data_IF_558317911627
#
_entry.id   IF_558317911627
#
_cell.length_a   1.000
_cell.length_b   1.000
_cell.length_c   1.000
_cell.angle_alpha   90.00
_cell.angle_beta   90.00
_cell.angle_gamma   90.00
#
_symmetry.space_group_name_H-M   'P 1'
#
loop_
_entity.id
_entity.type
_entity.pdbx_description
1 polymer ?
#
# COMPACT_ATOMS: atom_id res chain seq x y z
N UNK A 1 67.13 -6.64 -2.29
CA UNK A 1 66.20 -7.61 -2.76
C UNK A 1 64.99 -7.07 -2.51
N UNK A 2 64.13 -6.77 -3.73
CA UNK A 2 63.02 -5.56 -3.63
C UNK A 2 61.76 -7.31 -3.52
N UNK A 3 60.80 -6.76 -2.12
CA UNK A 3 59.90 -7.94 -2.14
C UNK A 3 58.93 -7.50 -3.07
N UNK A 4 58.22 -8.37 -3.28
CA UNK A 4 57.30 -8.15 -4.37
C UNK A 4 55.68 -7.68 -3.83
N UNK A 5 54.85 -7.29 -3.75
CA UNK A 5 53.72 -6.41 -4.03
C UNK A 5 52.57 -7.75 -4.48
N UNK A 6 52.06 -8.51 -3.19
CA UNK A 6 51.30 -9.37 -4.33
C UNK A 6 49.72 -9.17 -3.35
N UNK A 7 48.76 -9.01 -4.39
CA UNK A 7 47.43 -7.72 -3.90
C UNK A 7 46.58 -8.78 -2.96
N UNK A 8 46.45 -8.52 -1.42
CA UNK A 8 45.24 -8.91 -1.41
C UNK A 8 43.88 -8.62 -1.91
N UNK A 9 43.32 -9.53 -2.62
CA UNK A 9 42.36 -9.99 -3.57
C UNK A 9 41.36 -9.81 -2.23
N UNK A 10 40.91 -8.72 -1.60
CA UNK A 10 39.35 -8.05 -1.44
C UNK A 10 38.25 -8.86 -1.83
N UNK A 11 38.22 -10.21 -1.69
CA UNK A 11 37.04 -10.85 -1.60
C UNK A 11 35.95 -10.23 -1.33
N UNK A 12 35.52 -9.27 -2.13
CA UNK A 12 33.93 -8.47 -2.32
C UNK A 12 33.08 -10.07 -2.25
N UNK A 13 32.72 -10.27 -1.17
CA UNK A 13 31.89 -11.43 -0.96
C UNK A 13 30.33 -10.15 -1.22
N UNK A 14 29.70 -10.81 -1.96
CA UNK A 14 28.35 -10.35 -2.99
C UNK A 14 27.54 -10.66 -1.38
N UNK A 15 27.49 -9.27 -0.60
CA UNK A 15 26.28 -9.24 -0.07
C UNK A 15 25.01 -9.38 -0.05
N UNK A 16 24.90 -10.63 0.47
CA UNK A 16 23.22 -11.07 -0.42
C UNK A 16 22.74 -9.81 -0.88
N UNK A 17 21.89 -9.73 -1.95
CA UNK A 17 20.96 -8.21 -2.20
C UNK A 17 19.98 -9.46 -1.97
N UNK A 18 18.94 -8.35 -0.22
CA UNK A 18 18.21 -8.86 0.37
C UNK A 18 17.03 -8.32 -0.84
N UNK A 19 16.42 -9.25 -1.70
CA UNK A 19 14.94 -8.68 -2.20
C UNK A 19 13.95 -8.57 -1.30
N UNK A 20 13.94 -7.03 -0.85
CA UNK A 20 12.51 -6.52 -0.03
C UNK A 20 11.60 -7.07 -0.83
N UNK A 21 10.79 -7.55 -0.31
CA UNK A 21 9.07 -8.30 -0.80
C UNK A 21 8.21 -7.11 -0.97
N UNK A 22 7.57 -7.21 -1.96
CA UNK A 22 6.77 -6.16 -2.07
C UNK A 22 5.47 -6.52 -2.43
N UNK A 23 4.46 -5.76 -1.02
CA UNK A 23 3.38 -5.94 -0.62
C UNK A 23 2.34 -4.86 -1.83
N UNK A 24 2.10 -5.70 -3.01
CA UNK A 24 0.54 -4.74 -3.45
C UNK A 24 -0.87 -4.90 -2.47
N UNK A 25 -1.11 -3.52 -2.08
CA UNK A 25 -2.53 -3.01 -1.41
C UNK A 25 -3.70 -3.05 -2.60
N UNK A 26 -4.85 -3.32 -2.25
CA UNK A 26 -6.24 -3.07 -3.15
C UNK A 26 -6.51 -2.01 -2.41
N UNK A 27 -6.46 -1.06 -2.06
CA UNK A 27 -6.43 0.09 -1.02
C UNK A 27 -8.07 0.41 -1.65
N UNK A 28 -8.49 0.09 -2.09
CA UNK A 28 -10.14 0.44 -2.50
C UNK A 28 -10.81 -0.60 -1.86
N UNK A 29 -10.54 -1.72 -1.13
CA UNK A 29 -11.05 -3.07 -0.42
C UNK A 29 -10.93 -2.65 0.27
N UNK A 30 -9.67 -2.48 0.95
CA UNK A 30 -9.13 -1.84 2.17
C UNK A 30 -10.17 -0.86 3.26
N UNK A 31 -10.35 -0.07 2.01
CA UNK A 31 -11.38 1.04 2.25
C UNK A 31 -12.39 1.09 2.72
N UNK A 32 -13.36 0.23 1.97
CA UNK A 32 -14.21 -0.74 1.84
C UNK A 32 -14.50 -1.55 3.32
N UNK A 33 -13.86 -2.41 3.45
CA UNK A 33 -13.77 -3.34 4.83
C UNK A 33 -13.93 -2.39 6.17
N UNK A 34 -12.58 -1.85 6.34
CA UNK A 34 -12.85 -0.66 7.48
C UNK A 34 -13.76 0.01 7.78
N UNK A 35 -13.86 0.50 6.54
CA UNK A 35 -15.42 0.86 7.64
C UNK A 35 -16.63 -0.01 7.37
N UNK A 36 -16.66 -1.25 7.25
CA UNK A 36 -17.73 -2.21 7.39
C UNK A 36 -17.60 -3.24 8.73
N UNK A 37 -16.11 -3.12 9.29
CA UNK A 37 -15.48 -3.45 10.42
C UNK A 37 -16.42 -3.41 11.58
N UNK A 38 -17.44 -4.40 12.05
CA UNK A 38 -17.97 -3.78 13.13
C UNK A 38 -19.42 -4.05 12.96
N UNK A 39 -20.28 -4.93 11.63
CA UNK A 39 -21.59 -4.69 11.17
C UNK A 39 -21.86 -6.18 11.35
N UNK A 40 -23.09 -6.53 12.19
CA UNK A 40 -22.92 -8.40 12.66
C UNK A 40 -24.53 -8.27 11.96
N UNK A 41 -25.00 -7.50 11.70
CA UNK A 41 -26.58 -7.59 11.00
C UNK A 41 -26.74 -7.20 9.54
N UNK A 42 -27.68 -7.69 9.15
CA UNK A 42 -27.99 -7.09 7.70
C UNK A 42 -29.25 -5.64 7.81
N UNK A 43 -29.37 -4.82 8.58
CA UNK A 43 -29.42 -3.67 9.26
C UNK A 43 -28.71 -3.19 9.16
N UNK A 44 -27.27 -3.35 9.72
CA UNK A 44 -26.31 -2.44 10.03
C UNK A 44 -25.46 -2.35 8.41
N UNK A 45 -25.68 -3.10 8.10
CA UNK A 45 -25.08 -3.62 6.27
C UNK A 45 -25.91 -2.48 5.64
N UNK A 46 -27.37 -2.20 5.87
CA UNK A 46 -27.83 -0.94 5.10
C UNK A 46 -27.80 0.42 5.58
N UNK A 47 -27.64 0.40 6.58
CA UNK A 47 -26.73 1.99 6.98
C UNK A 47 -25.42 1.87 6.66
N UNK A 48 -24.61 1.23 6.18
CA UNK A 48 -23.45 1.02 5.47
C UNK A 48 -23.44 1.70 3.97
N UNK A 49 -24.42 1.22 3.34
CA UNK A 49 -24.21 2.33 2.03
C UNK A 49 -24.16 4.06 2.52
N UNK A 50 -24.27 4.05 3.73
CA UNK A 50 -24.56 5.63 4.13
C UNK A 50 -23.08 6.10 4.76
N UNK A 51 -22.37 5.03 5.19
CA UNK A 51 -21.10 5.43 5.78
C UNK A 51 -19.90 5.55 5.17
N UNK A 52 -19.39 6.68 5.15
CA UNK A 52 -17.87 6.67 4.14
C UNK A 52 -16.87 6.35 4.68
N UNK A 53 -16.27 5.73 3.44
CA UNK A 53 -14.93 5.09 4.19
C UNK A 53 -13.99 5.84 5.01
N UNK A 54 -13.49 4.85 5.42
CA UNK A 54 -12.24 5.60 6.11
C UNK A 54 -11.03 5.32 5.98
N UNK A 55 -9.97 6.46 5.80
CA UNK A 55 -8.73 6.27 5.55
C UNK A 55 -7.92 5.23 6.69
N UNK A 56 -7.85 5.52 8.23
CA UNK A 56 -7.43 5.17 8.94
C UNK A 56 -7.52 3.81 8.78
N UNK A 57 -7.86 3.23 8.31
CA UNK A 57 -8.04 1.17 8.28
C UNK A 57 -6.64 0.70 7.51
N UNK A 58 -6.56 1.64 6.38
CA UNK A 58 -5.52 1.69 4.77
C UNK A 58 -4.33 2.38 5.78
N UNK A 59 -3.84 3.43 6.66
CA UNK A 59 -2.95 3.89 6.98
C UNK A 59 -2.58 2.60 7.96
N UNK A 60 -3.24 1.90 8.61
CA UNK A 60 -2.76 1.38 9.89
C UNK A 60 -1.92 -0.35 9.03
N UNK A 61 -2.60 -0.62 8.12
CA UNK A 61 -2.20 -1.87 6.98
C UNK A 61 -1.03 -1.58 6.31
N UNK A 62 -0.95 -0.16 5.70
CA UNK A 62 0.83 -0.11 5.64
C UNK A 62 1.40 0.29 6.62
N UNK A 63 1.04 0.65 7.59
CA UNK A 63 2.15 0.79 8.74
C UNK A 63 2.75 -0.46 8.90
N UNK A 64 1.27 -1.62 9.10
CA UNK A 64 2.36 -2.94 9.83
C UNK A 64 2.74 -3.63 8.71
N UNK A 65 2.68 -3.32 6.93
CA UNK A 65 4.02 -4.49 6.03
C UNK A 65 4.99 -3.30 6.02
N UNK A 66 4.51 -2.08 6.49
CA UNK A 66 6.67 -1.44 6.52
C UNK A 66 7.53 -1.65 7.93
N UNK A 67 6.56 -2.24 9.29
CA UNK A 67 7.33 -2.70 10.54
C UNK A 67 7.57 -4.47 9.92
N UNK A 68 6.58 -4.87 9.09
CA UNK A 68 7.40 -6.03 8.64
C UNK A 68 8.35 -5.92 7.83
N UNK A 69 8.69 -4.70 7.26
CA UNK A 69 10.07 -4.88 5.95
C UNK A 69 9.65 -5.54 4.56
N UNK A 70 8.21 -4.87 4.32
CA UNK A 70 7.60 -4.86 3.13
C UNK A 70 8.12 -3.67 2.09
N UNK A 71 8.36 -3.64 1.12
CA UNK A 71 7.96 -2.08 -0.07
C UNK A 71 6.25 -2.47 -0.20
N UNK A 72 5.75 -1.68 -0.37
CA UNK A 72 4.30 -1.22 0.00
C UNK A 72 3.73 -0.22 -1.27
N UNK A 73 3.13 -0.99 -2.09
CA UNK A 73 2.49 0.19 -3.32
C UNK A 73 0.82 -0.18 -3.54
N UNK A 74 0.20 0.88 -3.04
CA UNK A 74 -1.34 0.74 -2.54
C UNK A 74 -1.86 1.47 -3.98
N UNK A 75 -2.95 0.38 -4.50
CA UNK A 75 -3.81 1.02 -6.20
C UNK A 75 -5.12 1.43 -4.98
N UNK A 76 -5.76 2.88 -5.64
CA UNK A 76 -6.60 3.65 -4.98
C UNK A 76 -7.11 4.22 -6.53
N UNK A 77 -8.58 4.08 -6.53
CA UNK A 77 -9.37 4.28 -7.57
C UNK A 77 -9.29 6.34 -7.54
N UNK A 78 -9.22 6.59 -8.86
CA UNK A 78 -8.90 8.59 -8.47
C UNK A 78 -9.98 9.15 -8.10
N UNK A 79 -11.95 8.28 -7.91
CA UNK A 79 -12.75 8.49 -7.46
C UNK A 79 -12.64 8.62 -5.73
N UNK A 80 -12.18 8.28 -5.17
CA UNK A 80 -11.53 8.30 -3.72
C UNK A 80 -11.19 9.25 -3.21
N UNK A 81 -10.04 9.88 -4.15
CA UNK A 81 -9.40 11.01 -4.26
C UNK A 81 -10.17 12.03 -3.71
N UNK A 82 -11.43 12.37 -4.47
CA UNK A 82 -12.50 13.36 -4.40
C UNK A 82 -13.16 13.74 -3.06
N UNK A 83 -13.17 15.36 -2.73
CA UNK A 83 -13.85 15.72 -1.64
C UNK A 83 -14.98 15.10 -1.42
N UNK A 84 -15.22 15.10 -0.09
CA UNK A 84 -16.78 13.78 0.77
C UNK A 84 -16.60 12.73 0.03
N UNK A 85 -15.87 11.91 -0.67
CA UNK A 85 -15.43 10.42 -0.90
C UNK A 85 -15.13 9.64 0.30
N UNK A 86 -14.05 10.24 0.86
CA UNK A 86 -13.30 8.84 1.54
C UNK A 86 -13.33 10.32 3.43
N UNK A 87 -12.89 9.57 4.62
CA UNK A 87 -13.14 10.29 5.83
C UNK A 87 -11.45 10.37 6.03
N UNK A 88 -11.25 11.14 6.69
CA UNK A 88 -9.31 11.20 6.59
C UNK A 88 -8.63 10.83 5.28
N UNK A 89 -8.98 12.08 3.90
CA UNK A 89 -8.69 11.78 3.00
C UNK A 89 -7.60 12.59 3.16
N UNK A 90 -6.47 13.63 3.91
CA UNK A 90 -5.78 13.80 3.57
C UNK A 90 -4.76 12.99 3.80
N UNK A 91 -4.65 11.45 4.80
CA UNK A 91 -3.86 9.93 4.39
C UNK A 91 -4.20 9.68 2.90
N UNK A 92 -4.77 9.69 2.19
CA UNK A 92 -4.81 9.17 0.90
C UNK A 92 -3.91 10.39 0.19
N UNK A 93 -4.37 11.93 0.35
CA UNK A 93 -3.30 12.18 -0.18
C UNK A 93 -1.71 12.49 0.34
N UNK A 94 -1.46 11.76 1.37
CA UNK A 94 0.21 11.71 1.68
C UNK A 94 0.76 10.41 0.91
N UNK A 95 -0.25 9.46 1.15
CA UNK A 95 0.25 8.15 0.53
C UNK A 95 0.25 8.65 -0.90
N UNK A 96 -0.17 9.60 -1.56
CA UNK A 96 0.19 9.94 -2.62
C UNK A 96 1.76 10.54 -3.06
N UNK A 97 1.93 11.70 -1.84
CA UNK A 97 2.54 12.37 -2.17
C UNK A 97 4.46 11.65 -1.92
N UNK A 98 4.00 10.57 -0.81
CA UNK A 98 5.25 9.74 -0.52
C UNK A 98 5.77 8.86 -1.39
N UNK A 99 4.69 9.06 -2.72
CA UNK A 99 4.54 7.54 -3.94
C UNK A 99 4.80 6.11 -3.34
N UNK A 100 3.75 6.51 -2.42
CA UNK A 100 2.98 4.93 -1.85
C UNK A 100 1.88 4.57 -2.24
N UNK A 101 1.05 5.38 -2.77
CA UNK A 101 0.09 5.49 -3.70
C UNK A 101 0.02 5.28 -5.38
N UNK A 102 -0.44 4.44 -6.36
CA UNK A 102 -0.59 4.85 -7.48
C UNK A 102 -2.70 5.27 -7.63
N UNK A 103 -2.41 5.86 -8.36
CA UNK A 103 -4.04 6.54 -8.90
C UNK A 103 -4.44 5.50 -10.35
N UNK A 104 -5.59 5.28 -10.09
CA UNK A 104 -6.29 4.47 -11.57
C UNK A 104 -7.00 4.70 -11.75
N UNK A 105 -7.69 4.95 -13.17
CA UNK A 105 -9.34 5.02 -13.49
C UNK A 105 -9.88 3.43 -13.23
N UNK A 106 -10.92 3.32 -13.14
CA UNK A 106 -11.89 2.10 -12.62
C UNK A 106 -12.19 1.13 -13.75
N UNK A 107 -12.07 1.82 -14.88
CA UNK A 107 -12.22 1.85 -16.16
C UNK A 107 -11.30 0.72 -16.60
N UNK A 108 -9.79 0.57 -16.22
CA UNK A 108 -8.53 -0.46 -16.35
C UNK A 108 -8.49 -1.47 -15.25
N UNK A 109 -9.24 -2.05 -14.85
CA UNK A 109 -9.64 -2.89 -14.28
C UNK A 109 -10.35 -3.97 -14.60
N UNK A 110 -11.55 -3.86 -15.27
CA UNK A 110 -12.12 -4.59 -16.14
C UNK A 110 -11.01 -5.08 -17.41
N UNK A 111 -10.04 -4.68 -17.79
CA UNK A 111 -9.65 -5.16 -19.04
C UNK A 111 -8.23 -6.18 -18.26
N UNK A 112 -8.00 -6.66 -17.32
CA UNK A 112 -7.05 -7.46 -16.48
C UNK A 112 -7.52 -9.05 -15.89
N UNK A 113 -8.75 -8.69 -16.07
CA UNK A 113 -9.47 -10.21 -15.45
C UNK A 113 -9.74 -11.31 -16.67
N UNK A 114 -9.41 -11.58 -18.06
CA UNK A 114 -9.79 -12.34 -19.49
C UNK A 114 -8.74 -12.73 -19.91
#
# INVERSE_FOLDING_TARGET
>A
MIVNCESDEEGIIPTKDVIKRMAIVDGCNVLHLCAGMGLHSRAEQQMFDQKKPDAIGLLLVVKRLFEEDFDVRVFISFSYMSENKVSNLFILQEFKALGISQLFHQMFMTILLF
#
